data_IF_548171003312
#
_entry.id   IF_548171003312
#
_cell.length_a   1.000
_cell.length_b   1.000
_cell.length_c   1.000
_cell.angle_alpha   90.00
_cell.angle_beta   90.00
_cell.angle_gamma   90.00
#
_symmetry.space_group_name_H-M   'P 1'
#
loop_
_entity.id
_entity.type
_entity.pdbx_description
1 polymer ?
#
# COMPACT_ATOMS: atom_id res chain seq x y z
N UNK A 1 10.09 -25.26 63.34
CA UNK A 1 11.06 -26.19 63.29
C UNK A 1 9.75 -27.76 63.21
N UNK A 2 9.92 -28.12 62.19
CA UNK A 2 10.19 -29.40 62.22
C UNK A 2 10.34 -30.66 60.20
N UNK A 3 11.21 -30.98 60.42
CA UNK A 3 11.77 -31.53 59.29
C UNK A 3 11.04 -32.81 58.76
N UNK A 4 10.77 -32.70 57.23
CA UNK A 4 10.84 -33.87 56.27
C UNK A 4 11.45 -35.27 56.52
N UNK A 5 10.54 -35.97 56.10
CA UNK A 5 11.09 -37.46 55.58
C UNK A 5 9.90 -38.06 54.59
N UNK A 6 9.68 -38.22 53.53
CA UNK A 6 10.39 -39.61 52.78
C UNK A 6 9.79 -40.86 52.85
N UNK A 7 9.59 -41.46 51.30
CA UNK A 7 8.89 -43.10 51.83
C UNK A 7 8.01 -43.53 50.50
N UNK A 8 8.65 -43.26 49.37
CA UNK A 8 8.58 -44.46 48.42
C UNK A 8 7.36 -45.74 48.42
N UNK A 9 6.59 -46.10 47.54
CA UNK A 9 5.79 -47.13 47.46
C UNK A 9 5.28 -47.48 46.25
N UNK A 10 5.87 -48.12 44.76
CA UNK A 10 5.64 -48.66 43.88
C UNK A 10 4.45 -49.99 43.71
N UNK A 11 3.62 -49.79 42.90
CA UNK A 11 3.23 -50.99 41.78
C UNK A 11 1.95 -50.88 41.18
N UNK A 12 2.07 -50.76 39.71
CA UNK A 12 0.89 -51.33 38.90
C UNK A 12 0.81 -52.96 38.32
N UNK A 13 -0.27 -52.93 38.34
CA UNK A 13 -0.33 -53.42 37.21
C UNK A 13 -1.73 -53.18 37.12
N UNK A 14 -2.25 -53.45 35.58
CA UNK A 14 -3.37 -52.74 34.68
C UNK A 14 -4.75 -53.34 35.10
N UNK A 15 -6.14 -52.80 34.71
CA UNK A 15 -6.80 -53.32 33.37
C UNK A 15 -7.58 -52.23 32.86
N UNK A 16 -7.95 -52.23 31.16
CA UNK A 16 -8.96 -51.96 30.80
C UNK A 16 -10.01 -51.17 31.20
N UNK A 17 -10.00 -49.97 30.37
CA UNK A 17 -11.51 -48.85 30.74
C UNK A 17 -11.27 -48.47 29.11
N UNK A 18 -11.77 -48.36 27.97
CA UNK A 18 -11.73 -48.12 26.80
C UNK A 18 -13.02 -46.69 27.05
N UNK A 19 -12.65 -45.29 27.84
CA UNK A 19 -13.62 -44.37 27.56
C UNK A 19 -13.49 -43.07 26.29
N UNK A 20 -14.37 -43.53 25.32
CA UNK A 20 -14.65 -42.50 24.01
C UNK A 20 -15.13 -41.08 24.56
N UNK A 21 -14.68 -40.03 24.92
CA UNK A 21 -14.88 -38.71 24.91
C UNK A 21 -14.20 -38.04 25.07
N UNK A 22 -13.99 -36.62 24.47
CA UNK A 22 -14.67 -36.04 23.40
C UNK A 22 -13.41 -34.96 22.83
N UNK A 23 -13.94 -34.65 21.28
CA UNK A 23 -13.95 -33.56 21.32
C UNK A 23 -12.65 -32.39 21.13
N UNK A 24 -11.36 -32.42 21.19
CA UNK A 24 -10.37 -31.83 19.98
C UNK A 24 -10.91 -31.20 19.08
N UNK A 25 -11.49 -30.46 19.13
CA UNK A 25 -12.26 -29.69 17.70
C UNK A 25 -11.69 -28.56 17.79
N UNK A 26 -10.59 -27.74 17.96
CA UNK A 26 -9.92 -26.87 17.40
C UNK A 26 -10.18 -26.40 15.90
N UNK A 27 -11.43 -26.25 15.46
CA UNK A 27 -11.61 -25.76 14.11
C UNK A 27 -10.14 -25.59 13.25
N UNK A 28 -9.96 -25.93 12.26
CA UNK A 28 -8.77 -24.88 11.63
C UNK A 28 -9.18 -23.69 11.07
N UNK A 29 -8.68 -22.64 11.58
CA UNK A 29 -9.04 -20.82 11.02
C UNK A 29 -9.41 -21.29 9.30
N UNK A 30 -10.18 -21.33 8.74
CA UNK A 30 -10.48 -21.69 7.58
C UNK A 30 -9.52 -20.56 6.70
N UNK A 31 -8.78 -21.36 6.29
CA UNK A 31 -7.41 -20.39 5.53
C UNK A 31 -8.01 -20.01 4.21
N UNK A 32 -8.13 -18.49 4.66
CA UNK A 32 -8.45 -17.83 3.66
C UNK A 32 -7.42 -17.68 2.52
N UNK A 33 -7.81 -18.90 1.83
CA UNK A 33 -7.42 -19.08 -0.12
C UNK A 33 -7.37 -18.03 -0.48
N UNK A 34 -6.36 -17.00 -0.59
CA UNK A 34 -6.74 -15.84 -1.24
C UNK A 34 -6.98 -16.54 -2.86
N UNK A 35 -7.62 -16.15 -3.45
CA UNK A 35 -7.77 -17.11 -4.85
C UNK A 35 -6.85 -15.65 -5.73
N UNK A 36 -6.12 -16.19 -6.68
CA UNK A 36 -5.27 -15.26 -7.09
C UNK A 36 -5.46 -14.51 -8.24
N UNK A 37 -4.86 -13.22 -8.25
CA UNK A 37 -5.46 -12.41 -8.61
C UNK A 37 -5.96 -12.69 -10.11
N UNK A 38 -6.55 -12.03 -10.76
CA UNK A 38 -7.25 -12.19 -12.28
C UNK A 38 -6.02 -11.59 -13.14
N UNK A 39 -5.22 -12.48 -14.06
CA UNK A 39 -4.73 -12.11 -15.38
C UNK A 39 -4.47 -10.38 -15.43
N UNK A 40 -5.59 -9.58 -15.56
CA UNK A 40 -6.16 -8.46 -15.55
C UNK A 40 -5.89 -7.61 -14.85
N UNK A 41 -6.19 -8.12 -13.75
CA UNK A 41 -5.78 -6.99 -12.18
C UNK A 41 -4.17 -7.03 -11.48
N UNK A 42 -3.87 -8.54 -12.41
CA UNK A 42 -2.32 -8.40 -11.89
C UNK A 42 -1.61 -7.43 -13.01
N UNK A 43 -2.02 -7.87 -14.29
CA UNK A 43 -1.28 -6.42 -15.23
C UNK A 43 -1.31 -4.72 -14.52
N UNK A 44 -2.73 -4.55 -14.63
CA UNK A 44 -2.75 -3.09 -14.13
C UNK A 44 -2.17 -2.87 -12.79
N UNK A 45 -1.93 -4.18 -11.89
CA UNK A 45 -1.03 -3.72 -10.62
C UNK A 45 0.50 -3.38 -11.49
N UNK A 46 0.92 -4.31 -12.23
CA UNK A 46 2.06 -4.14 -12.45
C UNK A 46 2.31 -2.66 -13.89
N UNK A 47 1.17 -2.44 -14.33
CA UNK A 47 1.74 -0.67 -14.79
C UNK A 47 1.35 0.28 -13.75
N UNK A 48 0.74 0.28 -12.40
CA UNK A 48 0.68 0.98 -11.81
C UNK A 48 2.06 1.31 -11.14
N UNK A 49 2.76 -0.01 -10.89
CA UNK A 49 3.93 -0.04 -10.20
C UNK A 49 5.05 0.18 -11.51
N UNK A 50 4.91 -0.23 -12.51
CA UNK A 50 5.74 1.06 -13.42
C UNK A 50 5.59 2.10 -13.52
N UNK A 51 4.70 2.93 -13.51
CA UNK A 51 4.46 4.60 -13.80
C UNK A 51 4.87 4.94 -12.41
N UNK A 52 4.91 4.51 -10.92
CA UNK A 52 5.63 4.83 -9.84
C UNK A 52 6.95 4.86 -9.99
N UNK A 53 7.48 3.75 -10.47
CA UNK A 53 8.86 4.14 -11.00
C UNK A 53 9.43 4.82 -12.10
N UNK A 54 8.81 5.14 -12.95
CA UNK A 54 8.96 6.25 -14.22
C UNK A 54 8.93 7.48 -13.34
N UNK A 55 8.04 7.74 -12.76
CA UNK A 55 7.95 8.91 -12.43
C UNK A 55 8.62 9.77 -11.11
N UNK A 56 9.26 8.33 -10.38
CA UNK A 56 10.14 8.28 -9.25
C UNK A 56 11.49 8.83 -9.81
N UNK A 57 11.93 7.97 -11.23
CA UNK A 57 13.33 8.14 -11.56
C UNK A 57 13.63 9.57 -12.40
N UNK A 58 12.37 10.16 -13.45
CA UNK A 58 12.09 11.29 -13.58
C UNK A 58 12.18 12.30 -12.41
N UNK A 59 12.14 12.12 -11.24
CA UNK A 59 11.91 13.22 -9.99
C UNK A 59 13.37 12.90 -9.80
N UNK A 60 14.24 11.89 -9.46
CA UNK A 60 15.73 11.94 -9.38
C UNK A 60 16.43 12.82 -10.43
N UNK A 61 16.15 12.45 -11.47
CA UNK A 61 16.40 13.55 -12.64
C UNK A 61 16.34 15.05 -12.31
N UNK A 62 15.34 15.55 -12.07
CA UNK A 62 14.70 16.66 -12.00
C UNK A 62 15.21 17.64 -10.56
N UNK A 63 15.55 16.69 -9.54
CA UNK A 63 16.26 17.43 -8.68
C UNK A 63 17.17 17.26 -8.63
N UNK A 64 18.31 16.57 -9.55
CA UNK A 64 19.74 16.89 -9.82
C UNK A 64 20.17 17.75 -10.46
N UNK A 65 18.94 17.81 -11.60
CA UNK A 65 19.14 18.63 -13.00
C UNK A 65 18.01 19.38 -13.47
N UNK A 66 17.82 20.14 -12.80
CA UNK A 66 15.93 20.70 -13.50
C UNK A 66 16.10 20.83 -14.96
N UNK A 67 15.44 20.17 -15.91
CA UNK A 67 15.14 21.11 -17.08
C UNK A 67 13.76 20.90 -17.53
N UNK A 68 13.31 21.68 -18.44
CA UNK A 68 12.12 21.74 -18.63
C UNK A 68 11.67 20.89 -19.54
N UNK A 69 12.19 20.09 -19.90
CA UNK A 69 12.20 18.53 -20.75
C UNK A 69 11.44 17.19 -19.93
N UNK A 70 11.99 17.37 -18.79
CA UNK A 70 12.15 16.78 -17.36
C UNK A 70 10.99 16.92 -17.23
N UNK A 71 11.06 17.99 -16.89
CA UNK A 71 9.72 18.68 -16.08
C UNK A 71 8.19 18.65 -16.81
N UNK A 72 8.26 18.43 -18.27
CA UNK A 72 7.42 18.10 -19.36
C UNK A 72 6.56 16.85 -19.34
N UNK A 73 7.82 15.95 -19.21
CA UNK A 73 7.44 14.59 -19.23
C UNK A 73 6.98 14.09 -17.74
N UNK A 74 7.40 14.73 -16.89
CA UNK A 74 7.18 14.08 -15.39
C UNK A 74 5.76 14.91 -15.23
N UNK A 75 5.13 15.90 -15.48
CA UNK A 75 3.88 16.10 -15.64
C UNK A 75 3.02 15.36 -16.69
N UNK A 76 3.34 14.83 -17.69
CA UNK A 76 2.74 14.07 -18.59
C UNK A 76 2.34 12.46 -17.74
N UNK A 77 3.46 11.85 -17.08
CA UNK A 77 3.30 10.70 -16.52
C UNK A 77 2.43 11.30 -15.48
N UNK A 78 3.01 11.88 -14.49
CA UNK A 78 1.29 11.94 -13.26
C UNK A 78 0.29 12.95 -13.73
N UNK A 79 -0.41 13.18 -14.87
CA UNK A 79 -1.39 13.43 -15.81
C UNK A 79 -1.95 11.55 -15.85
N UNK A 80 -1.00 10.63 -16.72
CA UNK A 80 -1.85 9.64 -16.42
C UNK A 80 -1.84 9.01 -15.38
N UNK A 81 -1.22 9.00 -14.29
CA UNK A 81 -1.35 8.15 -12.93
C UNK A 81 -2.46 8.94 -12.43
N UNK A 82 -3.06 10.09 -13.03
CA UNK A 82 -4.49 10.76 -12.28
C UNK A 82 -5.11 10.28 -12.75
N UNK A 83 -5.47 9.80 -14.53
CA UNK A 83 -6.48 9.69 -15.10
C UNK A 83 -6.81 8.53 -14.63
N UNK A 84 -5.67 7.42 -14.63
CA UNK A 84 -5.68 6.30 -14.33
C UNK A 84 -6.63 5.83 -13.13
N UNK A 85 -6.68 6.87 -12.29
CA UNK A 85 -7.17 6.94 -10.58
C UNK A 85 -8.69 6.98 -10.99
N UNK A 86 -8.87 8.27 -11.71
CA UNK A 86 -10.17 8.60 -11.63
C UNK A 86 -11.01 7.30 -12.83
N UNK A 87 -10.16 7.00 -13.47
CA UNK A 87 -11.35 5.72 -14.31
C UNK A 87 -11.18 4.63 -13.67
N UNK A 88 -10.73 4.52 -12.13
CA UNK A 88 -11.20 3.31 -11.79
C UNK A 88 -11.79 4.00 -10.04
N UNK A 89 -12.31 5.19 -10.04
CA UNK A 89 -13.10 5.65 -9.57
C UNK A 89 -14.81 6.12 -10.09
N UNK A 90 -14.50 5.60 -11.03
CA UNK A 90 -15.53 5.92 -11.87
C UNK A 90 -16.40 4.71 -12.14
N UNK A 91 -15.69 3.40 -11.92
CA UNK A 91 -15.76 2.09 -12.09
C UNK A 91 -17.00 1.30 -10.95
N UNK A 92 -16.35 2.12 -9.81
CA UNK A 92 -16.48 1.39 -8.69
C UNK A 92 -18.16 2.59 -8.17
N UNK A 93 -18.66 2.78 -9.10
CA UNK A 93 -19.99 3.97 -8.88
C UNK A 93 -21.36 3.37 -8.46
N UNK A 94 -21.08 2.57 -7.62
CA UNK A 94 -22.46 1.72 -6.87
C UNK A 94 -22.45 2.12 -5.26
N UNK A 95 -22.91 3.36 -5.43
CA UNK A 95 -24.19 4.10 -4.59
C UNK A 95 -23.66 4.36 -3.06
N UNK A 96 -22.33 4.20 -2.39
CA UNK A 96 -22.76 5.60 -1.48
C UNK A 96 -21.19 6.34 -1.85
N UNK A 97 -20.84 7.31 -1.76
CA UNK A 97 -19.33 7.39 -1.16
C UNK A 97 -18.73 7.21 0.08
N UNK A 98 -17.56 6.16 0.05
CA UNK A 98 -17.33 5.53 0.77
C UNK A 98 -16.06 7.01 1.40
N UNK A 99 -15.66 6.62 2.86
CA UNK A 99 -14.63 7.95 3.28
C UNK A 99 -13.59 7.34 2.36
N UNK A 100 -13.04 6.83 1.46
CA UNK A 100 -11.55 6.43 0.72
C UNK A 100 -12.09 7.17 -0.53
N UNK A 101 -13.23 7.33 -1.25
CA UNK A 101 -12.92 8.20 -2.40
C UNK A 101 -12.68 8.95 -1.95
N UNK A 102 -13.15 10.30 -0.91
CA UNK A 102 -12.81 11.56 -0.94
C UNK A 102 -11.60 11.92 -0.52
N UNK A 103 -11.24 10.66 0.17
CA UNK A 103 -9.77 10.67 0.62
C UNK A 103 -8.72 11.05 -1.28
N UNK A 104 -8.95 10.18 -1.29
CA UNK A 104 -8.52 9.90 -3.06
C UNK A 104 -8.77 11.48 -3.84
N UNK A 105 -9.97 11.62 -3.72
CA UNK A 105 -10.18 12.97 -4.77
C UNK A 105 -9.12 14.11 -4.01
N UNK A 106 -9.33 14.23 -2.66
CA UNK A 106 -8.28 15.12 -1.60
C UNK A 106 -6.93 15.12 -2.21
N UNK A 107 -6.60 13.72 -2.48
CA UNK A 107 -5.07 13.45 -2.74
C UNK A 107 -4.68 13.71 -4.16
N UNK A 108 -5.98 13.80 -5.15
CA UNK A 108 -5.73 14.04 -6.56
C UNK A 108 -5.44 15.44 -6.88
N UNK A 109 -6.15 16.23 -6.27
CA UNK A 109 -6.41 17.72 -6.06
C UNK A 109 -4.98 18.30 -5.15
N UNK A 110 -4.56 17.78 -4.60
CA UNK A 110 -3.39 18.09 -3.98
C UNK A 110 -2.54 17.81 -4.77
N UNK A 111 -2.10 16.53 -5.22
CA UNK A 111 -0.95 16.60 -6.76
C UNK A 111 -0.94 17.17 -7.43
N UNK A 112 -2.02 17.41 -7.84
CA UNK A 112 -2.36 18.74 -9.05
C UNK A 112 -1.68 20.18 -8.63
N UNK A 113 -2.25 20.75 -7.46
CA UNK A 113 -1.86 21.79 -7.21
C UNK A 113 -0.24 21.46 -6.78
N UNK A 114 0.04 21.24 -6.20
CA UNK A 114 1.82 20.54 -6.00
C UNK A 114 2.58 20.45 -7.22
N UNK A 115 1.84 19.77 -8.09
CA UNK A 115 2.63 20.08 -9.71
C UNK A 115 2.35 21.44 -10.28
N UNK A 116 1.54 21.64 -10.26
CA UNK A 116 1.54 22.98 -10.77
C UNK A 116 2.67 24.72 -9.78
N UNK A 117 2.22 24.01 -8.52
CA UNK A 117 3.43 25.15 -7.95
C UNK A 117 5.16 24.74 -8.34
N UNK A 118 5.04 23.61 -8.55
CA UNK A 118 6.55 22.82 -8.85
C UNK A 118 6.99 23.12 -10.26
N UNK A 119 6.12 23.51 -11.07
CA UNK A 119 6.38 24.43 -12.32
C UNK A 119 6.45 25.44 -12.08
N UNK A 120 6.02 26.35 -11.87
CA UNK A 120 6.22 27.80 -11.67
C UNK A 120 7.58 27.93 -11.37
N UNK A 121 7.78 27.22 -9.93
CA UNK A 121 8.88 27.25 -9.05
C UNK A 121 10.14 26.48 -10.10
N UNK A 122 10.01 25.92 -10.80
CA UNK A 122 11.27 25.39 -12.12
C UNK A 122 11.36 26.05 -12.98
N UNK A 123 9.98 27.23 -13.22
CA UNK A 123 9.90 27.84 -14.94
C UNK A 123 10.53 29.43 -14.11
N UNK A 124 10.08 29.86 -12.78
CA UNK A 124 10.85 30.94 -12.41
C UNK A 124 12.24 31.23 -11.61
N UNK A 125 12.85 29.66 -11.73
CA UNK A 125 14.26 29.57 -10.61
C UNK A 125 13.93 29.98 -9.36
N UNK A 126 12.85 29.56 -9.10
CA UNK A 126 12.49 29.30 -7.46
C UNK A 126 13.91 28.83 -6.55
N UNK A 127 13.22 28.63 -4.88
CA UNK A 127 13.76 27.91 -3.99
C UNK A 127 13.73 26.51 -4.40
N UNK A 128 14.84 26.05 -4.69
CA UNK A 128 15.56 24.50 -4.82
C UNK A 128 14.94 24.03 -3.68
N UNK A 129 14.78 24.14 -2.57
CA UNK A 129 14.39 23.23 -1.22
C UNK A 129 12.92 23.24 -1.65
N UNK A 130 12.18 24.18 -1.70
CA UNK A 130 10.32 23.62 -1.99
C UNK A 130 10.48 22.82 -3.17
N UNK A 131 11.12 22.85 -4.34
CA UNK A 131 11.08 22.23 -5.28
C UNK A 131 11.29 20.74 -4.77
N UNK A 132 12.10 20.60 -3.91
CA UNK A 132 12.29 18.66 -3.58
C UNK A 132 11.49 18.25 -2.60
N UNK A 133 10.84 19.31 -1.54
CA UNK A 133 9.58 18.95 -0.76
C UNK A 133 8.78 18.80 -1.62
N UNK A 134 8.25 19.71 -2.46
CA UNK A 134 7.32 19.40 -3.54
C UNK A 134 7.23 18.05 -4.02
N UNK A 135 8.35 17.77 -4.84
CA UNK A 135 8.31 16.42 -5.42
C UNK A 135 7.96 15.36 -4.38
N UNK A 136 8.76 15.11 -3.17
CA UNK A 136 8.27 14.36 -2.02
C UNK A 136 6.61 14.47 -1.90
N UNK A 137 6.34 15.19 -1.98
CA UNK A 137 4.97 15.79 -1.61
C UNK A 137 3.84 14.42 -2.78
N UNK A 138 4.25 14.94 -3.94
CA UNK A 138 3.51 14.44 -5.55
C UNK A 138 4.06 12.99 -5.28
N UNK A 139 5.36 12.43 -4.76
CA UNK A 139 4.99 11.31 -4.62
C UNK A 139 4.19 10.86 -3.44
N UNK A 140 4.77 11.17 -2.60
CA UNK A 140 3.85 10.73 -1.28
C UNK A 140 2.46 10.44 -1.47
N UNK A 141 1.62 11.39 -2.52
CA UNK A 141 0.29 11.24 -2.65
C UNK A 141 0.28 10.14 -3.59
N UNK A 142 0.68 9.99 -4.81
CA UNK A 142 0.87 9.08 -5.95
C UNK A 142 0.82 7.53 -5.47
N UNK A 143 1.93 7.55 -4.48
CA UNK A 143 1.73 5.97 -3.60
C UNK A 143 0.78 5.67 -3.04
N UNK A 144 -0.07 6.99 -2.34
CA UNK A 144 -1.32 6.72 -1.57
C UNK A 144 -2.31 6.37 -2.51
N UNK A 145 -2.78 6.83 -3.84
CA UNK A 145 -3.85 6.68 -4.33
C UNK A 145 -3.71 5.88 -5.21
N UNK A 146 -2.15 5.08 -5.67
CA UNK A 146 -2.00 3.70 -6.50
C UNK A 146 -2.00 2.46 -5.71
N UNK A 147 -1.38 2.55 -4.44
CA UNK A 147 -1.65 1.31 -3.71
C UNK A 147 -2.62 0.87 -3.30
#
# INVERSE_FOLDING_TARGET
MSMKVDGRGKKSPGNEGISLGGRGGGRPRADSRVEPPSFMEAMEEVERANLIREISALGESLSKHPSISVLRRYRQLIGVAIEMVRRSLALKRDFKWRRSERTMFVLIERTESALDELEELILREGDRARVLELMEEIKGCLISILS
#
